data_IF_624658301343
#
_entry.id   IF_624658301343
#
_cell.length_a   1.000
_cell.length_b   1.000
_cell.length_c   1.000
_cell.angle_alpha   90.00
_cell.angle_beta   90.00
_cell.angle_gamma   90.00
#
_symmetry.space_group_name_H-M   'P 1'
#
loop_
_entity.id
_entity.type
_entity.pdbx_description
1 polymer ?
#
# COMPACT_ATOMS: atom_id res chain seq x y z
N UNK A 1 9.59 -23.00 -2.67
CA UNK A 1 10.26 -22.02 -3.09
C UNK A 1 9.07 -21.00 -3.65
N UNK A 2 9.38 -19.40 -3.11
CA UNK A 2 8.23 -18.42 -2.97
C UNK A 2 7.49 -18.56 -4.51
N UNK A 3 6.30 -18.29 -4.81
CA UNK A 3 5.45 -18.60 -6.04
C UNK A 3 5.55 -16.91 -6.69
N UNK A 4 5.38 -16.26 -5.60
CA UNK A 4 4.82 -14.97 -5.59
C UNK A 4 6.68 -14.08 -5.52
N UNK A 5 6.89 -12.49 -5.95
CA UNK A 5 7.56 -11.69 -5.55
C UNK A 5 7.24 -10.91 -4.55
N UNK A 6 5.62 -10.96 -3.77
CA UNK A 6 5.61 -10.34 -3.24
C UNK A 6 4.85 -11.10 -2.00
N UNK A 7 4.82 -11.28 -1.22
CA UNK A 7 4.46 -12.50 0.23
C UNK A 7 3.12 -12.16 0.58
N UNK A 8 3.25 -10.80 0.77
CA UNK A 8 1.31 -10.60 1.16
C UNK A 8 0.26 -10.70 0.37
N UNK A 9 0.46 -10.65 -1.07
CA UNK A 9 -0.03 -11.05 -1.90
C UNK A 9 -0.20 -12.52 -2.27
N UNK A 10 0.94 -13.43 -1.95
CA UNK A 10 0.83 -14.72 -2.33
C UNK A 10 -0.37 -15.38 -0.96
N UNK A 11 0.15 -14.54 0.47
CA UNK A 11 -0.87 -15.01 1.43
C UNK A 11 -2.66 -14.66 1.20
N UNK A 12 -2.65 -13.70 0.55
CA UNK A 12 -3.96 -13.25 0.69
C UNK A 12 -4.36 -14.09 -0.42
N UNK A 13 -4.17 -14.46 -1.66
CA UNK A 13 -4.11 -15.30 -2.40
C UNK A 13 -4.94 -17.03 -2.26
N UNK A 14 -4.28 -17.13 -0.95
CA UNK A 14 -4.23 -18.25 -0.31
C UNK A 14 -5.42 -17.77 0.99
N UNK A 15 -6.13 -17.08 1.09
CA UNK A 15 -7.67 -16.51 2.08
C UNK A 15 -6.56 -16.21 3.52
N UNK A 16 -5.16 -16.06 3.64
CA UNK A 16 -4.30 -16.10 4.79
C UNK A 16 -4.71 -14.55 5.59
N UNK A 17 -4.70 -14.38 6.96
CA UNK A 17 -4.76 -12.99 7.34
C UNK A 17 -2.75 -12.97 6.59
N UNK A 18 -2.63 -11.32 6.73
CA UNK A 18 -1.06 -11.16 6.65
C UNK A 18 -1.12 -9.81 7.92
N UNK A 19 0.05 -9.89 8.41
CA UNK A 19 0.73 -9.03 9.35
C UNK A 19 1.97 -8.09 9.41
N UNK A 20 1.95 -6.71 9.62
CA UNK A 20 3.32 -5.78 9.47
C UNK A 20 3.70 -5.80 10.60
N UNK A 21 5.08 -5.29 10.42
CA UNK A 21 5.76 -4.21 11.24
C UNK A 21 6.36 -3.10 10.49
N UNK A 22 6.72 -2.27 11.38
CA UNK A 22 6.79 -0.80 11.37
C UNK A 22 5.95 0.14 11.31
N UNK A 23 6.00 1.48 11.57
CA UNK A 23 5.24 2.77 11.92
C UNK A 23 4.75 3.55 10.80
N UNK A 24 3.68 4.24 11.41
CA UNK A 24 3.19 5.09 10.49
C UNK A 24 3.85 6.78 10.09
N UNK A 25 5.11 6.45 11.45
CA UNK A 25 5.90 7.63 11.58
C UNK A 25 7.34 7.74 11.19
N UNK A 26 7.37 7.33 9.77
CA UNK A 26 8.92 6.92 9.43
C UNK A 26 9.07 5.24 9.69
N UNK A 27 10.11 5.36 9.17
CA UNK A 27 10.85 4.14 9.28
C UNK A 27 12.59 4.05 10.13
N UNK A 28 13.28 2.80 10.28
CA UNK A 28 15.07 3.00 10.55
C UNK A 28 15.43 2.86 8.99
N UNK A 29 15.46 3.91 8.15
CA UNK A 29 15.50 3.37 6.71
C UNK A 29 17.77 3.67 6.17
N UNK A 30 18.70 2.79 7.07
CA UNK A 30 19.33 1.99 6.50
C UNK A 30 19.30 0.88 6.03
N UNK A 31 20.85 0.39 5.73
CA UNK A 31 21.67 -0.65 5.08
C UNK A 31 21.00 -1.51 6.31
N UNK A 32 21.60 -1.72 7.49
CA UNK A 32 22.00 -2.49 8.61
C UNK A 32 20.73 -2.67 9.54
N UNK A 33 19.74 -1.75 9.36
CA UNK A 33 18.37 -2.08 9.51
C UNK A 33 17.57 -3.15 8.79
N UNK A 34 18.06 -2.88 7.59
CA UNK A 34 17.33 -3.74 6.03
C UNK A 34 18.33 -5.15 6.46
N UNK A 35 19.32 -5.23 6.91
CA UNK A 35 19.91 -6.65 7.30
C UNK A 35 18.69 -7.35 8.06
N UNK A 36 18.75 -6.86 9.66
CA UNK A 36 17.62 -7.09 10.06
C UNK A 36 16.63 -7.26 9.99
N UNK A 37 15.74 -7.01 9.17
CA UNK A 37 14.53 -6.79 8.85
C UNK A 37 14.62 -7.49 7.66
N UNK A 38 14.76 -8.17 7.33
CA UNK A 38 15.02 -9.20 6.23
C UNK A 38 14.95 -10.76 6.73
N UNK A 39 14.68 -10.73 8.28
CA UNK A 39 14.40 -11.79 8.73
C UNK A 39 13.12 -11.47 9.89
N UNK A 40 12.26 -10.46 9.24
CA UNK A 40 10.91 -10.06 10.27
C UNK A 40 10.24 -11.35 10.48
N UNK A 41 9.55 -11.33 11.26
CA UNK A 41 8.35 -12.24 11.73
C UNK A 41 6.99 -12.00 10.68
N UNK A 42 7.38 -10.55 10.16
CA UNK A 42 6.23 -9.97 9.54
C UNK A 42 5.68 -10.58 8.29
N UNK A 43 5.08 -10.40 7.45
CA UNK A 43 4.34 -10.87 6.28
C UNK A 43 4.73 -9.06 5.55
N UNK A 44 4.98 -8.42 5.73
CA UNK A 44 4.87 -6.87 5.55
C UNK A 44 5.59 -6.14 6.27
N UNK A 45 6.33 -5.07 5.86
CA UNK A 45 6.75 -3.79 6.36
C UNK A 45 6.28 -2.50 6.00
N UNK A 46 5.49 -1.88 7.12
CA UNK A 46 5.25 -0.48 6.80
C UNK A 46 6.34 0.57 7.40
N UNK A 47 6.22 1.56 6.31
CA UNK A 47 7.20 2.85 6.01
C UNK A 47 6.34 3.62 6.25
N UNK A 48 6.04 4.48 7.17
CA UNK A 48 5.14 5.47 7.07
C UNK A 48 5.80 7.08 6.79
N UNK A 49 5.47 7.36 5.08
CA UNK A 49 6.40 8.53 4.79
C UNK A 49 4.98 9.77 5.13
N UNK A 50 3.86 9.66 5.34
CA UNK A 50 2.94 9.97 5.09
C UNK A 50 3.16 11.57 6.15
N UNK A 51 3.86 10.60 7.78
CA UNK A 51 3.80 11.45 8.60
C UNK A 51 5.90 11.57 9.14
N UNK A 52 6.24 10.65 8.06
CA UNK A 52 7.70 10.41 8.11
C UNK A 52 8.91 11.23 6.92
N UNK A 53 9.66 11.11 7.00
CA UNK A 53 10.65 11.91 6.37
C UNK A 53 10.28 11.16 4.71
N UNK A 54 10.61 12.01 3.79
CA UNK A 54 10.18 11.87 2.57
C UNK A 54 11.82 11.28 1.99
N UNK A 55 12.28 10.33 2.89
CA UNK A 55 13.73 9.93 2.35
C UNK A 55 14.29 8.88 1.58
N UNK A 56 14.14 9.13 0.04
CA UNK A 56 14.70 8.18 -0.71
C UNK A 56 15.66 7.50 -0.95
N UNK A 57 16.74 8.11 -0.03
CA UNK A 57 18.04 7.59 0.07
C UNK A 57 17.98 6.58 0.99
N UNK A 58 17.64 6.96 1.93
CA UNK A 58 17.53 6.18 3.17
C UNK A 58 16.88 4.43 2.63
N UNK A 59 15.57 4.97 1.72
CA UNK A 59 14.93 3.68 1.43
C UNK A 59 15.45 3.08 0.49
N UNK A 60 16.49 3.81 -0.62
CA UNK A 60 17.31 2.98 -1.22
C UNK A 60 18.67 1.68 -0.37
N UNK A 61 19.25 2.54 0.29
CA UNK A 61 19.76 2.04 1.49
C UNK A 61 19.17 0.71 2.11
N UNK A 62 18.19 1.03 2.44
CA UNK A 62 17.28 -0.01 3.37
C UNK A 62 16.78 -1.30 2.35
N UNK A 63 16.46 -0.89 1.36
CA UNK A 63 16.01 -1.92 0.22
C UNK A 63 17.61 -2.71 -0.04
N UNK A 64 18.20 -1.96 0.15
CA UNK A 64 19.21 -2.96 -0.84
C UNK A 64 19.71 -3.80 0.51
N UNK A 65 19.92 -3.33 2.02
CA UNK A 65 20.14 -4.32 3.27
C UNK A 65 19.08 -5.56 3.48
N UNK A 66 17.99 -5.17 2.71
CA UNK A 66 16.78 -6.26 3.18
C UNK A 66 17.15 -7.09 1.79
N UNK A 67 17.92 -6.83 0.94
CA UNK A 67 18.34 -8.07 0.09
C UNK A 67 19.18 -8.42 -0.07
N UNK A 68 20.68 -7.90 0.84
CA UNK A 68 21.43 -8.69 1.60
C UNK A 68 21.29 -9.44 2.46
N UNK A 69 20.39 -9.20 3.35
CA UNK A 69 20.03 -10.35 4.47
C UNK A 69 19.38 -11.10 3.83
N UNK A 70 18.52 -11.37 2.55
CA UNK A 70 18.06 -11.97 2.17
C UNK A 70 18.19 -13.80 1.48
N UNK A 71 17.53 -14.60 1.98
CA UNK A 71 16.18 -14.40 1.59
C UNK A 71 15.77 -14.80 2.83
N UNK A 72 13.98 -14.46 2.47
CA UNK A 72 13.45 -14.91 3.97
C UNK A 72 13.57 -16.09 4.10
N UNK A 73 12.84 -16.59 5.48
CA UNK A 73 12.60 -17.44 6.24
C UNK A 73 11.63 -18.34 4.81
N UNK A 74 10.21 -17.67 4.15
CA UNK A 74 9.57 -17.93 3.32
C UNK A 74 10.24 -18.52 2.08
N UNK A 75 11.65 -17.60 1.37
CA UNK A 75 12.75 -17.88 0.49
C UNK A 75 12.04 -16.45 -0.11
N UNK A 76 11.15 -15.80 0.08
CA UNK A 76 11.23 -14.95 -0.67
C UNK A 76 12.59 -13.60 -0.84
N UNK A 77 12.98 -12.46 -1.60
CA UNK A 77 14.10 -11.94 -1.84
C UNK A 77 14.10 -10.96 -1.08
N UNK A 78 13.50 -10.57 -0.36
CA UNK A 78 12.85 -9.62 0.07
C UNK A 78 11.74 -8.96 1.16
N UNK A 79 11.51 -9.86 2.78
CA UNK A 79 10.40 -9.04 2.61
C UNK A 79 9.28 -8.10 1.92
N UNK A 80 8.17 -8.17 1.67
CA UNK A 80 7.12 -7.22 1.13
C UNK A 80 7.62 -5.45 2.06
N UNK A 81 7.33 -4.19 1.17
CA UNK A 81 7.20 -3.23 1.28
C UNK A 81 6.12 -2.65 0.97
N UNK A 82 5.76 -1.74 1.72
CA UNK A 82 4.42 -1.00 1.73
C UNK A 82 4.80 0.24 1.82
N UNK A 83 4.68 1.54 1.70
CA UNK A 83 4.88 3.19 2.06
C UNK A 83 3.77 3.41 1.65
N UNK A 84 3.77 4.42 3.31
CA UNK A 84 2.26 5.24 3.32
C UNK A 84 2.80 6.68 2.85
N UNK A 85 2.57 6.79 1.41
CA UNK A 85 3.09 8.27 0.23
C UNK A 85 2.89 9.43 1.59
N UNK A 86 3.18 10.54 1.57
CA UNK A 86 2.86 11.89 1.48
C UNK A 86 2.70 12.39 0.61
N UNK A 87 1.12 12.66 0.14
CA UNK A 87 -0.04 12.61 -0.43
C UNK A 87 -1.42 12.47 0.17
N UNK A 88 -1.96 13.64 -0.19
CA UNK A 88 -3.47 13.65 0.63
C UNK A 88 -4.13 12.90 -0.97
N UNK A 89 -5.21 11.83 -0.42
CA UNK A 89 -5.89 11.56 -1.64
C UNK A 89 -7.50 12.38 -1.78
N UNK A 90 -7.38 13.89 -1.43
CA UNK A 90 -8.37 14.78 -1.01
C UNK A 90 -9.02 15.24 -2.54
N UNK A 91 -8.48 15.01 -3.53
CA UNK A 91 -8.89 14.94 -5.16
C UNK A 91 -8.07 14.65 -6.17
N UNK A 92 -8.74 14.32 -7.11
CA UNK A 92 -8.08 13.90 -8.44
C UNK A 92 -6.97 14.78 -8.89
N UNK A 93 -7.21 16.19 -8.81
CA UNK A 93 -6.14 17.21 -9.31
C UNK A 93 -4.58 17.15 -8.22
N UNK A 94 -5.08 16.85 -7.10
CA UNK A 94 -4.03 16.96 -6.12
C UNK A 94 -2.86 15.20 -6.39
N UNK A 95 -3.71 14.16 -6.67
CA UNK A 95 -2.77 13.42 -7.01
C UNK A 95 -1.97 13.43 -8.06
N UNK A 96 -2.81 13.81 -9.13
CA UNK A 96 -2.09 13.71 -10.15
C UNK A 96 -0.58 14.89 -10.21
N UNK A 97 -0.72 16.09 -9.69
CA UNK A 97 -0.03 16.90 -9.58
C UNK A 97 1.59 16.31 -8.86
N UNK A 98 1.02 15.44 -7.78
CA UNK A 98 1.71 14.85 -6.84
C UNK A 98 2.34 13.43 -7.26
N UNK A 99 2.05 12.85 -8.12
CA UNK A 99 2.11 11.94 -8.87
C UNK A 99 4.06 11.50 -9.28
N UNK A 100 4.55 12.66 -9.34
CA UNK A 100 6.35 12.39 -8.67
C UNK A 100 6.61 11.51 -7.83
N UNK A 101 5.67 11.83 -6.11
CA UNK A 101 6.22 10.99 -5.14
C UNK A 101 5.81 9.26 -5.24
N UNK A 102 4.50 8.64 -6.17
CA UNK A 102 4.24 7.53 -6.53
C UNK A 102 5.39 7.02 -7.21
N UNK A 103 5.82 7.52 -8.30
CA UNK A 103 7.08 7.58 -9.42
C UNK A 103 8.35 7.09 -8.26
N UNK A 104 8.59 8.14 -8.00
CA UNK A 104 10.32 8.23 -6.86
C UNK A 104 10.32 7.03 -5.50
N UNK A 105 8.80 7.06 -5.15
CA UNK A 105 8.65 5.58 -4.22
C UNK A 105 9.03 4.12 -4.92
N UNK A 106 8.41 3.99 -6.32
CA UNK A 106 8.16 2.64 -6.72
C UNK A 106 9.26 2.51 -7.77
N UNK A 107 10.39 3.25 -7.44
CA UNK A 107 11.33 3.34 -8.26
C UNK A 107 12.66 3.16 -7.51
N UNK A 108 12.53 2.88 -5.96
CA UNK A 108 13.47 2.10 -5.15
C UNK A 108 12.66 0.75 -4.92
N UNK A 109 11.84 -0.09 -5.77
CA UNK A 109 11.41 -1.60 -5.83
C UNK A 109 10.68 -1.49 -4.48
N UNK A 110 9.86 -1.02 -4.11
CA UNK A 110 8.95 -1.45 -2.80
C UNK A 110 7.68 -1.92 -3.81
N UNK A 111 7.07 -2.58 -2.59
CA UNK A 111 6.32 -3.61 -3.16
C UNK A 111 4.52 -3.23 -2.94
N UNK A 112 3.96 -1.80 -2.65
CA UNK A 112 3.16 -1.32 -2.57
C UNK A 112 3.27 0.21 -1.61
N UNK A 113 1.91 0.41 -2.28
CA UNK A 113 1.70 2.37 -1.62
C UNK A 113 0.36 1.76 -0.72
N UNK A 114 0.70 2.46 0.25
CA UNK A 114 -0.92 2.74 1.09
C UNK A 114 -1.11 4.67 0.82
N UNK A 115 -2.20 4.96 0.19
CA UNK A 115 -2.95 6.25 0.15
C UNK A 115 -3.65 6.50 1.07
N UNK A 116 -2.92 7.99 2.02
CA UNK A 116 -3.44 8.29 3.16
C UNK A 116 -4.83 9.44 2.83
N UNK A 117 -5.98 9.97 3.66
CA UNK A 117 -7.31 10.68 3.20
C UNK A 117 -7.70 10.50 2.04
N UNK A 118 -8.28 9.02 1.47
CA UNK A 118 -8.80 8.60 0.05
C UNK A 118 -10.27 9.24 0.31
N UNK A 119 -10.03 10.37 0.04
CA UNK A 119 -11.39 10.81 0.25
C UNK A 119 -12.36 11.05 -1.00
N UNK A 120 -12.03 10.81 -2.10
CA UNK A 120 -12.92 10.53 -3.21
C UNK A 120 -12.44 9.87 -3.98
N UNK A 121 -13.76 9.08 -4.86
CA UNK A 121 -13.18 7.96 -6.12
C UNK A 121 -12.53 8.07 -7.09
N UNK A 122 -12.45 9.68 -7.34
CA UNK A 122 -11.82 9.81 -8.60
C UNK A 122 -10.01 10.07 -8.29
N UNK A 123 -9.55 10.91 -6.68
CA UNK A 123 -8.68 10.67 -5.96
C UNK A 123 -7.84 8.94 -6.39
N UNK A 124 -8.93 7.88 -5.81
CA UNK A 124 -8.30 7.05 -5.55
C UNK A 124 -8.37 6.26 -6.96
N UNK A 125 -8.83 6.67 -7.86
CA UNK A 125 -8.40 6.42 -9.41
C UNK A 125 -7.31 6.57 -9.97
N UNK A 126 -7.45 8.34 -9.86
CA UNK A 126 -5.62 8.72 -9.73
C UNK A 126 -4.58 8.23 -9.32
N UNK A 127 -5.26 7.75 -8.38
CA UNK A 127 -3.52 7.01 -7.75
C UNK A 127 -3.62 5.79 -8.25
N UNK A 128 -4.05 4.70 -8.43
CA UNK A 128 -3.46 3.38 -9.22
C UNK A 128 -3.67 3.82 -10.46
N UNK A 129 -3.97 5.03 -11.29
CA UNK A 129 -3.54 5.10 -12.48
C UNK A 129 -1.78 5.79 -12.55
N UNK A 130 -1.69 6.33 -11.49
CA UNK A 130 -0.27 7.03 -11.44
C UNK A 130 0.58 6.27 -10.99
N UNK A 131 0.36 4.66 -10.31
CA UNK A 131 0.97 3.59 -9.84
C UNK A 131 1.47 2.71 -11.08
N UNK A 132 0.82 3.05 -12.43
CA UNK A 132 0.87 2.48 -13.58
C UNK A 132 1.38 2.55 -14.85
N UNK A 133 2.07 1.52 -15.29
CA UNK A 133 2.41 1.96 -16.80
C UNK A 133 1.66 1.88 -17.42
N UNK A 134 1.71 3.12 -18.51
CA UNK A 134 1.19 3.36 -19.74
C UNK A 134 0.48 2.26 -20.63
N UNK A 135 1.42 1.16 -20.75
CA UNK A 135 1.56 0.29 -21.94
C UNK A 135 0.57 -0.92 -21.03
N UNK A 136 0.39 -1.08 -20.00
CA UNK A 136 -0.58 -2.04 -19.54
C UNK A 136 -2.06 -1.72 -19.63
N UNK A 137 -2.87 -2.45 -20.38
CA UNK A 137 -4.16 -1.55 -20.58
C UNK A 137 -5.15 -2.66 -20.13
N UNK A 138 -5.23 -3.52 -18.53
CA UNK A 138 -6.50 -4.06 -17.75
C UNK A 138 -7.01 -3.15 -17.58
N UNK A 139 -8.87 -3.09 -17.48
CA UNK A 139 -8.99 -2.34 -17.15
C UNK A 139 -9.34 -0.63 -17.52
N UNK A 140 -8.82 -0.70 -18.39
CA UNK A 140 -8.82 0.56 -19.12
C UNK A 140 -10.36 0.82 -19.85
N UNK A 141 -10.46 2.21 -19.73
CA UNK A 141 -11.88 2.00 -20.63
C UNK A 141 -13.41 0.91 -19.64
N UNK A 142 -12.96 0.56 -18.44
CA UNK A 142 -13.71 -0.10 -17.24
C UNK A 142 -13.25 0.17 -15.49
N UNK A 143 -13.34 1.65 -15.85
CA UNK A 143 -13.27 2.32 -14.77
C UNK A 143 -11.95 2.96 -14.14
N UNK A 144 -11.01 2.65 -15.19
CA UNK A 144 -9.53 3.66 -14.57
C UNK A 144 -9.20 4.15 -16.41
N UNK A 145 -8.72 5.13 -16.13
CA UNK A 145 -7.88 5.19 -17.60
C UNK A 145 -6.04 4.45 -17.83
N UNK A 146 -5.93 5.44 -18.52
CA UNK A 146 -4.11 4.41 -18.66
C UNK A 146 -3.41 5.23 -18.11
N UNK A 147 -2.41 4.35 -17.58
CA UNK A 147 -1.31 4.48 -16.36
C UNK A 147 -0.66 5.42 -16.68
N UNK A 148 -0.31 5.97 -15.77
CA UNK A 148 0.94 7.42 -16.34
C UNK A 148 2.56 7.41 -15.73
N UNK A 149 2.52 5.86 -15.02
CA UNK A 149 4.33 5.97 -14.58
C UNK A 149 5.03 6.21 -15.67
N UNK A 150 5.91 6.58 -15.94
CA UNK A 150 6.98 6.94 -16.55
C UNK A 150 8.00 5.58 -16.77
N UNK A 151 8.77 5.21 -17.80
CA UNK A 151 9.53 4.39 -18.01
C UNK A 151 11.00 5.03 -16.99
N UNK A 152 12.08 4.60 -16.63
CA UNK A 152 12.84 5.21 -16.24
C UNK A 152 13.69 4.33 -14.66
N UNK A 153 12.83 3.94 -14.16
CA UNK A 153 13.18 2.98 -12.79
C UNK A 153 13.78 1.91 -13.01
N UNK A 154 13.44 1.28 -14.37
CA UNK A 154 13.49 -0.41 -14.29
C UNK A 154 14.96 -0.45 -13.76
N UNK A 155 15.94 0.37 -14.05
CA UNK A 155 17.53 0.16 -13.82
C UNK A 155 17.59 -0.29 -12.21
N UNK A 156 17.10 0.60 -11.32
CA UNK A 156 17.13 0.40 -10.58
C UNK A 156 15.73 -0.48 -9.29
N UNK A 157 14.41 -0.17 -9.74
CA UNK A 157 13.67 -1.44 -9.27
C UNK A 157 13.67 -2.88 -9.28
N UNK A 158 13.65 -3.46 -10.86
CA UNK A 158 14.08 -4.74 -11.33
C UNK A 158 14.49 -5.52 -10.79
N UNK A 159 16.29 -4.72 -10.00
CA UNK A 159 17.06 -6.07 -9.64
C UNK A 159 16.39 -5.82 -8.59
N UNK A 160 15.78 -5.16 -7.41
CA UNK A 160 15.38 -5.51 -6.35
C UNK A 160 14.67 -6.14 -6.31
N UNK A 161 13.16 -6.94 -7.14
CA UNK A 161 12.65 -7.78 -7.34
C UNK A 161 13.59 -9.47 -7.94
N UNK A 162 14.47 -8.99 -8.49
CA UNK A 162 15.40 -10.40 -8.75
C UNK A 162 15.14 -10.29 -10.33
N UNK A 163 14.51 -9.66 -10.73
CA UNK A 163 14.15 -10.03 -12.55
C UNK A 163 14.23 -8.92 -13.50
N UNK A 164 14.10 -9.52 -14.60
CA UNK A 164 14.62 -8.20 -16.20
C UNK A 164 13.68 -7.01 -15.77
N UNK A 165 14.17 -6.11 -16.75
CA UNK A 165 13.31 -4.45 -16.91
C UNK A 165 12.11 -4.90 -17.01
N UNK A 166 11.91 -5.76 -18.25
CA UNK A 166 10.65 -6.39 -19.22
C UNK A 166 9.38 -6.96 -18.31
N UNK A 167 10.25 -8.29 -17.66
CA UNK A 167 9.21 -8.78 -16.76
C UNK A 167 8.91 -7.82 -15.53
N UNK A 168 9.71 -6.89 -14.87
CA UNK A 168 9.79 -5.76 -13.76
C UNK A 168 8.31 -4.97 -14.53
N UNK A 169 8.28 -4.63 -16.03
CA UNK A 169 6.64 -3.79 -16.45
C UNK A 169 6.03 -4.86 -16.21
N UNK A 170 6.24 -5.86 -17.19
CA UNK A 170 4.45 -6.85 -16.82
C UNK A 170 4.03 -6.99 -15.65
N UNK A 171 5.07 -7.43 -14.20
CA UNK A 171 4.70 -7.82 -12.94
C UNK A 171 4.74 -6.26 -12.27
N UNK A 172 4.83 -5.32 -12.39
CA UNK A 172 4.66 -3.95 -11.65
C UNK A 172 2.94 -3.20 -12.20
N UNK A 173 1.87 -4.35 -12.01
CA UNK A 173 0.68 -3.81 -11.85
C UNK A 173 -0.01 -3.82 -10.59
N UNK A 174 -0.59 -3.13 -10.34
CA UNK A 174 -1.60 -3.74 -8.95
C UNK A 174 -2.24 -5.00 -9.24
N UNK A 175 -2.27 -5.47 -8.30
CA UNK A 175 -2.78 -7.02 -7.75
C UNK A 175 -4.10 -6.57 -6.99
N UNK A 176 -5.58 -6.74 -7.05
CA UNK A 176 -5.87 -8.24 -7.81
C UNK A 176 -6.01 -7.66 -9.02
N UNK A 177 -6.00 -6.37 -10.00
CA UNK A 177 -6.25 -6.35 -11.07
C UNK A 177 -5.74 -6.57 -12.61
N UNK A 178 -4.44 -6.80 -12.31
CA UNK A 178 -3.72 -8.24 -13.12
C UNK A 178 -3.26 -9.05 -11.80
N UNK A 179 -4.16 -9.94 -12.49
CA UNK A 179 -3.93 -11.70 -11.14
C UNK A 179 -2.01 -12.21 -11.31
N UNK A 180 -1.45 -11.23 -12.37
CA UNK A 180 0.53 -11.75 -12.17
C UNK A 180 0.77 -10.67 -11.97
N UNK A 181 0.27 -9.01 -11.38
CA UNK A 181 0.51 -8.77 -10.86
C UNK A 181 1.23 -8.38 -9.39
N UNK A 182 2.40 -7.51 -9.12
CA UNK A 182 2.87 -7.47 -7.46
C UNK A 182 3.03 -6.53 -7.13
N UNK A 183 2.37 -5.64 -7.43
CA UNK A 183 2.36 -4.08 -6.42
C UNK A 183 0.75 -4.31 -5.68
N UNK A 184 0.84 -4.18 -4.22
CA UNK A 184 -0.36 -4.26 -3.24
C UNK A 184 -0.95 -2.80 -2.95
N UNK A 185 -1.60 -2.39 -3.68
CA UNK A 185 -2.00 -1.00 -3.70
C UNK A 185 -3.50 -0.87 -2.18
N UNK A 186 -3.52 -0.19 -1.40
CA UNK A 186 -4.52 0.26 -1.02
C UNK A 186 -4.44 1.69 -0.44
N UNK A 187 -5.68 1.77 0.51
CA UNK A 187 -5.97 3.32 1.05
C UNK A 187 -6.98 3.27 2.70
N UNK A 188 -6.54 4.48 3.07
CA UNK A 188 -7.36 4.89 4.03
C UNK A 188 -8.63 5.41 4.05
N UNK A 189 -9.42 5.18 4.94
CA UNK A 189 -10.85 5.87 4.92
C UNK A 189 -10.95 6.46 5.82
N UNK A 190 -10.59 7.31 6.42
CA UNK A 190 -9.84 8.13 7.55
C UNK A 190 -10.99 9.21 7.59
N UNK A 191 -11.07 9.93 6.70
CA UNK A 191 -11.96 11.32 6.83
C UNK A 191 -13.59 10.71 6.82
N UNK A 192 -14.54 11.83 7.69
CA UNK A 192 -15.64 11.52 6.92
C UNK A 192 -16.22 11.77 5.56
N UNK A 193 -15.68 12.65 5.36
CA UNK A 193 -15.46 12.41 3.28
C UNK A 193 -14.87 11.11 2.72
N UNK A 194 -13.82 10.65 3.25
CA UNK A 194 -13.43 9.63 2.65
C UNK A 194 -14.68 8.33 2.69
N UNK A 195 -15.55 8.36 4.49
CA UNK A 195 -16.08 7.42 4.72
C UNK A 195 -17.38 7.89 3.99
N UNK A 196 -18.15 9.19 3.52
CA UNK A 196 -19.20 9.23 2.93
C UNK A 196 -19.21 8.55 1.30
N UNK A 197 -18.01 8.67 0.97
CA UNK A 197 -17.47 7.72 -0.37
C UNK A 197 -16.87 6.25 -0.83
N UNK A 198 -17.05 5.48 0.85
CA UNK A 198 -16.21 4.53 1.03
C UNK A 198 -16.68 3.42 -0.11
N UNK A 199 -17.74 3.14 -0.37
CA UNK A 199 -18.18 1.96 -1.07
C UNK A 199 -17.88 2.29 -2.87
N UNK A 200 -17.89 3.41 -3.36
CA UNK A 200 -16.92 3.72 -4.49
C UNK A 200 -15.63 4.15 -4.62
N UNK A 201 -15.20 4.68 -3.36
CA UNK A 201 -13.68 4.67 -3.53
C UNK A 201 -13.47 2.68 -3.72
N UNK A 202 -13.53 1.96 -2.60
CA UNK A 202 -13.35 0.86 -3.04
C UNK A 202 -13.66 -0.01 -3.82
N UNK A 203 -14.89 0.15 -4.52
CA UNK A 203 -15.18 -0.06 -5.91
C UNK A 203 -13.93 0.06 -7.08
N UNK A 204 -12.94 0.96 -6.50
CA UNK A 204 -12.12 1.27 -8.06
C UNK A 204 -11.29 0.21 -8.02
N UNK A 205 -11.04 -0.35 -9.70
CA UNK A 205 -9.98 -1.29 -10.25
C UNK A 205 -8.58 -1.44 -9.01
N UNK A 206 -7.97 -2.27 -8.92
CA UNK A 206 -6.82 -2.07 -8.35
C UNK A 206 -5.97 -1.62 -7.24
N UNK A 207 -7.56 -1.48 -6.25
CA UNK A 207 -6.68 -2.10 -4.32
C UNK A 207 -6.93 -3.03 -4.50
N UNK A 208 -5.89 -3.71 -3.32
CA UNK A 208 -5.67 -5.15 -2.88
C UNK A 208 -6.41 -5.24 -1.07
N UNK A 209 -6.14 -3.46 -0.82
CA UNK A 209 -6.18 -3.98 0.85
C UNK A 209 -7.54 -2.54 0.97
N UNK A 210 -7.89 -1.89 2.36
CA UNK A 210 -7.80 -0.85 2.91
C UNK A 210 -8.36 -0.64 4.44
N UNK A 211 -7.99 0.25 4.68
CA UNK A 211 -7.91 0.46 6.31
C UNK A 211 -9.16 1.47 7.19
N UNK A 212 -9.22 1.62 7.85
CA UNK A 212 -10.44 2.71 8.27
C UNK A 212 -10.03 3.91 9.20
N UNK A 213 -8.65 4.09 9.13
CA UNK A 213 -7.79 5.12 9.82
C UNK A 213 -8.77 5.49 11.25
N UNK A 214 -8.21 4.26 12.22
CA UNK A 214 -9.03 4.79 13.59
C UNK A 214 -8.12 5.91 14.33
N UNK A 215 -7.21 6.36 13.89
CA UNK A 215 -6.65 7.56 14.55
C UNK A 215 -7.21 9.32 14.07
N UNK A 216 -7.30 8.85 13.07
CA UNK A 216 -7.56 10.14 11.87
C UNK A 216 -9.42 10.38 11.78
N UNK A 217 -9.80 9.15 12.17
CA UNK A 217 -11.54 9.20 11.67
C UNK A 217 -12.02 9.64 13.19
N UNK A 218 -11.65 9.40 14.45
CA UNK A 218 -11.46 10.02 15.55
C UNK A 218 -12.10 11.71 15.44
N UNK A 219 -10.46 12.33 15.08
CA UNK A 219 -10.72 13.72 14.92
C UNK A 219 -11.35 14.19 13.69
N UNK A 220 -11.47 13.38 12.54
CA UNK A 220 -12.51 13.92 12.04
C UNK A 220 -14.04 14.13 12.00
N UNK A 221 -14.16 13.09 12.96
CA UNK A 221 -16.05 13.03 13.95
C UNK A 221 -15.73 14.19 15.04
N UNK A 222 -14.60 14.66 15.09
CA UNK A 222 -14.46 15.77 16.57
C UNK A 222 -14.69 15.25 17.53
N UNK A 223 -13.95 14.16 17.68
CA UNK A 223 -13.56 13.02 18.75
C UNK A 223 -12.45 13.04 18.67
N UNK A 224 -12.16 13.26 20.83
CA UNK A 224 -11.03 13.07 21.52
C UNK A 224 -10.65 11.59 21.47
N UNK A 225 -10.30 11.07 21.55
CA UNK A 225 -9.42 9.34 21.46
C UNK A 225 -9.32 9.61 23.68
N UNK A 226 -9.99 8.39 24.01
CA UNK A 226 -9.62 7.85 24.94
C UNK A 226 -9.88 6.57 25.61
N UNK A 227 -8.78 6.38 25.81
CA UNK A 227 -8.61 4.39 26.15
C UNK A 227 -9.35 4.00 27.15
N UNK A 228 -9.58 5.13 28.48
CA UNK A 228 -10.89 4.49 29.26
C UNK A 228 -11.94 4.36 29.13
N UNK A 229 -12.37 4.89 27.84
CA UNK A 229 -14.01 4.79 27.16
C UNK A 229 -14.07 3.87 26.45
N UNK A 230 -15.40 3.31 26.32
CA UNK A 230 -15.40 2.65 25.15
C UNK A 230 -15.91 3.12 23.98
N UNK A 231 -15.28 2.49 22.32
CA UNK A 231 -15.31 3.51 21.36
C UNK A 231 -16.89 3.77 20.88
N UNK A 232 -16.29 5.17 20.63
CA UNK A 232 -18.15 6.06 20.09
C UNK A 232 -18.43 4.95 19.19
N UNK A 233 -19.64 4.83 19.74
CA UNK A 233 -20.56 4.36 18.06
C UNK A 233 -20.21 4.39 16.89
N UNK A 234 -20.35 5.72 16.58
CA UNK A 234 -20.20 5.98 15.42
C UNK A 234 -18.67 5.71 14.36
N UNK A 235 -17.90 4.88 15.23
CA UNK A 235 -16.26 4.79 14.85
C UNK A 235 -16.67 3.28 14.84
N UNK A 236 -17.31 2.39 15.55
CA UNK A 236 -17.74 1.47 15.43
C UNK A 236 -18.58 0.83 13.95
N UNK A 237 -19.83 1.98 13.68
CA UNK A 237 -20.39 1.90 12.86
C UNK A 237 -19.32 2.22 11.57
N UNK A 238 -18.90 3.23 11.25
CA UNK A 238 -17.85 3.73 10.33
C UNK A 238 -16.80 2.02 10.19
N UNK A 239 -16.09 1.85 11.13
CA UNK A 239 -15.33 0.77 10.88
C UNK A 239 -16.01 -0.88 9.92
N UNK A 240 -17.28 -0.75 10.58
CA UNK A 240 -18.19 -2.48 9.90
C UNK A 240 -18.84 -1.89 8.92
N UNK A 241 -18.65 -0.66 8.21
CA UNK A 241 -19.02 0.12 6.96
C UNK A 241 -17.88 -0.04 6.39
N UNK A 242 -16.83 0.49 6.36
CA UNK A 242 -15.38 0.13 5.71
C UNK A 242 -14.93 -1.50 5.43
N UNK A 243 -15.03 -2.22 6.27
CA UNK A 243 -15.33 -4.34 6.51
C UNK A 243 -15.91 -4.31 5.37
N UNK A 244 -17.30 -4.10 5.49
CA UNK A 244 -18.68 -4.75 4.72
C UNK A 244 -18.58 -4.13 3.31
N UNK A 245 -17.78 -2.86 3.05
CA UNK A 245 -17.05 -2.37 1.43
C UNK A 245 -16.16 -3.22 1.26
N UNK A 246 -15.16 -3.13 2.13
CA UNK A 246 -14.06 -4.41 1.81
C UNK A 246 -14.75 -6.02 1.08
N UNK A 247 -15.28 -6.50 1.90
CA UNK A 247 -15.81 -7.45 1.32
C UNK A 247 -16.42 -7.86 0.05
N UNK A 248 -17.36 -6.33 0.00
CA UNK A 248 -18.14 -6.39 -1.42
C UNK A 248 -17.50 -6.65 -2.58
N UNK A 249 -16.20 -5.88 -2.59
CA UNK A 249 -15.10 -5.64 -3.42
C UNK A 249 -13.96 -6.81 -3.36
N UNK A 250 -13.89 -8.08 -2.76
CA UNK A 250 -13.04 -8.39 -2.53
C UNK A 250 -11.52 -8.01 -2.19
N UNK A 251 -11.73 -7.39 -1.65
CA UNK A 251 -10.22 -6.35 -0.97
C UNK A 251 -9.97 -6.64 0.58
N UNK A 252 -8.69 -6.87 1.28
CA UNK A 252 -8.25 -7.32 2.42
C UNK A 252 -8.72 -6.01 3.49
N UNK A 253 -9.39 -6.49 4.01
CA UNK A 253 -9.26 -5.41 5.21
C UNK A 253 -8.45 -5.04 6.58
N UNK A 254 -7.66 -4.11 7.02
CA UNK A 254 -6.54 -3.97 7.56
C UNK A 254 -6.96 -3.00 8.92
N UNK A 255 -7.36 -4.15 9.85
CA UNK A 255 -7.68 -3.44 11.40
C UNK A 255 -6.75 -3.85 12.42
N UNK A 256 -6.80 -3.46 13.47
CA UNK A 256 -5.92 -3.85 14.69
C UNK A 256 -6.38 -5.14 15.16
N UNK A 257 -5.22 -5.66 15.15
CA UNK A 257 -5.09 -7.32 16.26
C UNK A 257 -4.27 -7.36 17.42
N UNK A 258 -4.79 -8.21 18.57
CA UNK A 258 -4.12 -8.19 19.59
C UNK A 258 -3.16 -9.65 19.09
N UNK A 259 -2.00 -10.16 20.22
CA UNK A 259 -1.59 -11.74 19.91
C UNK A 259 -2.41 -12.47 20.70
N UNK A 260 -3.89 -12.01 21.04
CA UNK A 260 -4.66 -12.77 21.70
C UNK A 260 -5.65 -13.82 20.63
N UNK A 261 -5.82 -12.73 19.12
CA UNK A 261 -6.80 -12.54 18.48
C UNK A 261 -6.34 -13.26 17.27
#
# INVERSE_FOLDING_TARGET
MAKRINRAIELLEQDQPIYYAGGHTGHVLTHEQGLMDAHTWADYINVGMEHGAFDMTGLDHYMQGLIDGGPTASGHRTPAVIVETPVEGSSEEIIRFNAWQFRMILARGVHGILLCQAETPDAVRAFVESCRYPINMIGVGHGLDRGTRGTGSQPTSAPVWGVDADTYVDKAEPWPLNPDGELLLGVKIETVRALSNCEQSLAVPGLGFAEWGPGDLHMSFGIRRDPNKPMDPRLTEARERVKAACEVNGLAFLDGCSPEN
#
